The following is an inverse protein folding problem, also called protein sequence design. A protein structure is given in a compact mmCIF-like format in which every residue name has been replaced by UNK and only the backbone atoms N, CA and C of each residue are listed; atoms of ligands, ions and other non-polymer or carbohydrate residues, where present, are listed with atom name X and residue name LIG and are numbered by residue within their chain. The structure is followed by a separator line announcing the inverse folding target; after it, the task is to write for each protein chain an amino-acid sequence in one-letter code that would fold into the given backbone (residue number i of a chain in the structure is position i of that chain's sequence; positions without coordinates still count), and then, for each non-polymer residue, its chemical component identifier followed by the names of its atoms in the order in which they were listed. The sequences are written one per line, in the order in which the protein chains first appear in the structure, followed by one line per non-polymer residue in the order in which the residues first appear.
data_IF_158672446562
#
_entry.id   IF_158672446562
#
_cell.length_a   1.000
_cell.length_b   1.000
_cell.length_c   1.000
_cell.angle_alpha   90.00
_cell.angle_beta   90.00
_cell.angle_gamma   90.00
#
_symmetry.space_group_name_H-M   'P 1'
#
loop_
_entity.id
_entity.type
_entity.pdbx_description
1 polymer ?
#
# COMPACT_ATOMS: atom_id res chain seq x y z
N UNK A 1 9.80 5.65 -11.80
CA UNK A 1 11.57 5.18 -11.53
C UNK A 1 11.13 3.78 -11.11
N UNK A 2 12.25 2.97 -11.75
CA UNK A 2 12.11 1.97 -11.78
C UNK A 2 12.51 1.82 -10.43
N UNK A 3 12.04 0.85 -9.05
CA UNK A 3 13.22 0.14 -8.50
C UNK A 3 13.86 -1.43 -9.08
N UNK A 4 15.26 -1.13 -8.99
CA UNK A 4 16.42 -2.29 -9.27
C UNK A 4 16.09 -3.39 -9.18
N UNK A 5 16.04 -4.40 -9.97
CA UNK A 5 15.85 -5.74 -9.46
C UNK A 5 17.79 -5.69 -9.26
N UNK A 6 18.02 -6.66 -8.48
CA UNK A 6 18.86 -6.47 -8.19
C UNK A 6 19.84 -8.23 -8.58
N UNK A 7 20.81 -7.91 -10.02
CA UNK A 7 21.37 -8.95 -10.60
C UNK A 7 22.41 -9.27 -9.87
N UNK A 8 22.56 -11.20 -10.05
CA UNK A 8 23.97 -11.67 -8.96
C UNK A 8 24.97 -11.71 -10.26
N UNK A 9 26.26 -11.89 -9.84
CA UNK A 9 27.32 -12.16 -10.10
C UNK A 9 27.94 -13.45 -10.09
N UNK A 10 27.93 -14.48 -11.45
CA UNK A 10 28.37 -15.56 -11.64
C UNK A 10 29.37 -15.97 -10.66
N UNK A 11 29.53 -16.97 -9.91
CA UNK A 11 31.29 -17.43 -9.62
C UNK A 11 30.82 -18.90 -10.55
N UNK A 12 31.83 -19.15 -10.67
CA UNK A 12 32.38 -20.01 -11.98
C UNK A 12 32.55 -21.57 -11.36
N UNK A 13 31.78 -22.66 -12.13
CA UNK A 13 32.10 -23.60 -11.80
C UNK A 13 33.11 -24.56 -11.10
N UNK A 14 33.13 -25.89 -10.50
CA UNK A 14 33.87 -27.13 -10.46
C UNK A 14 32.77 -28.47 -10.77
N UNK A 15 33.34 -29.04 -11.73
CA UNK A 15 32.52 -30.36 -11.79
C UNK A 15 33.07 -31.14 -10.79
N UNK A 16 32.11 -31.86 -10.00
CA UNK A 16 32.35 -33.38 -9.31
C UNK A 16 31.47 -34.40 -9.51
N UNK A 17 31.34 -35.02 -10.24
CA UNK A 17 30.24 -36.50 -10.48
C UNK A 17 30.51 -37.74 -9.80
N UNK A 18 29.51 -37.72 -9.51
CA UNK A 18 28.86 -39.42 -9.04
C UNK A 18 28.01 -40.29 -9.62
N UNK A 19 27.79 -41.47 -9.80
CA UNK A 19 26.58 -42.17 -10.59
C UNK A 19 25.61 -42.35 -9.53
N UNK A 20 24.51 -43.10 -9.70
CA UNK A 20 23.80 -43.41 -9.01
C UNK A 20 23.22 -45.08 -8.72
N UNK A 21 22.93 -45.26 -6.81
CA UNK A 21 22.09 -46.47 -6.95
C UNK A 21 21.81 -46.72 -5.20
N UNK A 22 20.68 -46.55 -4.64
CA UNK A 22 20.46 -47.53 -3.78
C UNK A 22 19.13 -46.74 -3.29
N UNK A 23 17.80 -47.29 -3.94
CA UNK A 23 16.58 -47.38 -3.06
C UNK A 23 16.32 -47.71 -1.32
N UNK A 24 16.01 -47.12 -0.29
CA UNK A 24 15.69 -47.53 0.67
C UNK A 24 14.35 -46.32 0.84
N UNK A 25 13.09 -46.98 0.96
CA UNK A 25 12.05 -46.38 1.73
C UNK A 25 11.39 -47.81 2.83
N UNK A 26 10.92 -47.53 3.40
CA UNK A 26 9.84 -46.38 4.19
C UNK A 26 9.54 -45.88 5.48
N UNK A 27 9.19 -44.80 6.12
CA UNK A 27 8.16 -44.58 6.90
C UNK A 27 8.62 -43.53 7.99
N UNK A 28 7.18 -42.50 7.87
CA UNK A 28 7.61 -41.03 8.15
C UNK A 28 6.27 -40.35 7.84
N UNK A 29 5.13 -40.21 8.65
CA UNK A 29 3.72 -39.27 7.91
C UNK A 29 4.40 -37.83 7.35
N UNK A 30 5.22 -37.59 6.45
CA UNK A 30 4.64 -36.19 6.31
C UNK A 30 3.85 -35.76 5.01
N UNK A 31 3.00 -35.10 5.74
CA UNK A 31 1.61 -34.54 4.55
C UNK A 31 2.26 -33.75 3.49
N UNK A 32 2.66 -34.51 2.31
CA UNK A 32 2.52 -33.60 0.96
C UNK A 32 1.88 -32.78 0.94
N UNK A 33 2.40 -30.94 1.32
CA UNK A 33 1.25 -30.45 0.84
C UNK A 33 1.38 -29.97 -0.54
N UNK A 34 0.34 -31.06 -1.06
CA UNK A 34 0.05 -31.02 -2.93
C UNK A 34 0.10 -28.91 -3.16
N UNK A 35 1.12 -28.50 -3.13
CA UNK A 35 1.16 -26.71 -3.97
C UNK A 35 0.24 -27.19 -5.55
N UNK A 36 -1.00 -27.19 -5.57
CA UNK A 36 -1.58 -26.62 -7.05
C UNK A 36 -0.84 -26.05 -7.83
N UNK A 37 -0.45 -26.28 -8.77
CA UNK A 37 -0.18 -25.90 -10.46
C UNK A 37 -1.41 -24.91 -10.34
N UNK A 38 -0.70 -23.84 -10.55
CA UNK A 38 -1.31 -23.05 -11.31
C UNK A 38 -2.00 -23.28 -12.94
N UNK A 39 -2.99 -23.51 -13.24
CA UNK A 39 -2.96 -23.93 -14.99
C UNK A 39 -3.07 -22.41 -15.45
N UNK A 40 -1.92 -22.06 -16.66
CA UNK A 40 -1.59 -21.09 -16.83
C UNK A 40 -2.84 -20.11 -17.33
N UNK A 41 -3.93 -20.81 -17.80
CA UNK A 41 -5.05 -20.59 -18.66
C UNK A 41 -6.74 -20.96 -17.34
N UNK A 42 -6.69 -20.52 -16.20
CA UNK A 42 -7.97 -20.99 -15.67
C UNK A 42 -8.87 -19.90 -16.13
N UNK A 43 -8.72 -19.17 -16.60
CA UNK A 43 -9.69 -18.46 -17.00
C UNK A 43 -10.19 -18.55 -18.79
N UNK A 44 -9.89 -19.37 -19.38
CA UNK A 44 -10.02 -19.96 -20.63
C UNK A 44 -11.55 -20.04 -20.96
N UNK A 45 -12.29 -19.80 -21.71
CA UNK A 45 -13.46 -18.98 -22.44
C UNK A 45 -14.50 -18.68 -21.54
N UNK A 46 -13.66 -17.52 -20.39
CA UNK A 46 -14.07 -16.85 -19.76
C UNK A 46 -13.74 -14.94 -19.95
N UNK A 47 -15.34 -14.44 -20.10
CA UNK A 47 -14.76 -12.97 -20.13
C UNK A 47 -14.60 -12.60 -18.87
N UNK A 48 -13.94 -11.25 -18.58
CA UNK A 48 -13.20 -10.45 -17.87
C UNK A 48 -13.52 -8.67 -18.42
N UNK A 49 -14.53 -8.52 -17.54
CA UNK A 49 -14.66 -6.91 -18.08
C UNK A 49 -13.65 -6.13 -16.85
N UNK A 50 -13.05 -5.66 -17.39
CA UNK A 50 -12.14 -4.23 -16.73
C UNK A 50 -12.50 -3.14 -16.93
N UNK A 51 -12.63 -2.40 -15.58
CA UNK A 51 -13.59 -1.05 -15.88
C UNK A 51 -12.18 0.05 -15.35
N UNK A 52 -12.03 1.12 -15.79
CA UNK A 52 -10.82 2.13 -15.92
C UNK A 52 -9.82 1.58 -16.35
N UNK A 53 -8.79 2.56 -17.21
CA UNK A 53 -7.37 1.88 -17.83
C UNK A 53 -6.69 2.37 -17.19
N UNK A 54 -6.60 2.93 -16.16
CA UNK A 54 -5.45 3.69 -15.36
C UNK A 54 -4.07 2.21 -15.02
N UNK A 55 -3.11 2.56 -14.85
CA UNK A 55 -1.72 1.71 -14.42
C UNK A 55 -2.30 0.74 -13.67
N UNK A 56 -3.74 0.37 -12.67
CA UNK A 56 -4.11 -1.00 -11.90
C UNK A 56 -5.04 -1.14 -13.30
N UNK A 57 -5.60 -0.73 -13.57
CA UNK A 57 -6.55 -1.46 -14.85
C UNK A 57 -5.82 -1.80 -15.70
N UNK A 58 -4.56 -1.32 -16.56
CA UNK A 58 -4.01 -1.98 -17.35
C UNK A 58 -3.13 -2.88 -17.03
N UNK A 59 -2.76 -3.20 -16.00
CA UNK A 59 -2.47 -4.47 -15.05
C UNK A 59 -3.40 -5.99 -15.01
N UNK A 60 -4.31 -5.45 -14.44
CA UNK A 60 -5.61 -6.19 -14.46
C UNK A 60 -5.82 -6.80 -15.58
N UNK A 61 -5.75 -6.14 -16.77
CA UNK A 61 -6.14 -6.69 -18.05
C UNK A 61 -5.04 -7.13 -18.37
N UNK A 62 -3.86 -7.20 -18.50
CA UNK A 62 -2.67 -8.05 -18.44
C UNK A 62 -2.47 -9.38 -17.94
N UNK A 63 -3.06 -9.28 -16.01
CA UNK A 63 -3.29 -10.36 -15.75
C UNK A 63 -4.18 -11.28 -16.27
N UNK A 64 -5.52 -10.85 -16.93
CA UNK A 64 -6.86 -11.33 -17.37
C UNK A 64 -6.69 -12.15 -18.25
N UNK A 65 -5.85 -11.25 -19.82
CA UNK A 65 -4.88 -11.84 -20.50
C UNK A 65 -4.44 -13.33 -20.57
N UNK A 66 -2.73 -13.03 -19.72
CA UNK A 66 -2.30 -14.09 -19.10
C UNK A 66 -2.99 -15.46 -18.34
N UNK A 67 -4.07 -14.87 -17.78
CA UNK A 67 -5.14 -16.39 -17.05
C UNK A 67 -6.30 -17.03 -18.62
N UNK A 68 -5.89 -16.53 -19.69
CA UNK A 68 -6.80 -17.35 -21.09
C UNK A 68 -7.77 -16.65 -20.68
N UNK A 69 -8.32 -15.41 -20.65
CA UNK A 69 -9.56 -14.71 -20.15
C UNK A 69 -9.59 -14.30 -21.43
N UNK A 70 -10.67 -13.51 -22.16
CA UNK A 70 -11.09 -12.46 -23.06
C UNK A 70 -11.52 -11.52 -22.41
N UNK A 71 -10.84 -10.44 -22.57
CA UNK A 71 -10.81 -8.96 -21.94
C UNK A 71 -11.82 -8.05 -22.63
N UNK A 72 -12.54 -7.58 -21.87
CA UNK A 72 -13.39 -6.26 -22.73
C UNK A 72 -12.85 -4.97 -21.73
N UNK A 73 -12.15 -4.26 -22.03
CA UNK A 73 -11.14 -2.92 -21.67
C UNK A 73 -11.69 -2.22 -21.88
N UNK A 74 -12.94 -1.28 -20.51
CA UNK A 74 -13.50 -0.63 -20.39
C UNK A 74 -13.26 1.24 -19.84
N UNK A 75 -13.28 2.51 -20.40
CA UNK A 75 -12.85 3.77 -19.73
C UNK A 75 -13.63 4.90 -20.33
N UNK A 76 -14.09 5.65 -19.68
CA UNK A 76 -14.79 6.94 -19.84
C UNK A 76 -13.95 7.74 -20.98
N UNK A 77 -12.77 7.51 -20.70
CA UNK A 77 -11.86 8.49 -21.54
C UNK A 77 -11.92 8.10 -23.11
N UNK A 78 -12.64 9.20 -23.60
CA UNK A 78 -12.45 8.65 -25.02
C UNK A 78 -11.09 9.01 -25.57
N UNK A 79 -10.35 9.67 -25.46
CA UNK A 79 -8.94 10.51 -25.60
C UNK A 79 -7.87 9.00 -25.40
N UNK A 80 -8.08 7.85 -24.64
CA UNK A 80 -6.65 7.05 -24.63
C UNK A 80 -6.66 5.85 -25.87
N UNK A 81 -5.77 6.17 -25.92
CA UNK A 81 -5.46 4.44 -27.05
C UNK A 81 -5.76 3.18 -26.51
N UNK A 82 -6.63 3.01 -27.36
CA UNK A 82 -7.12 1.27 -27.51
C UNK A 82 -6.14 0.03 -27.08
N UNK A 83 -6.33 -0.50 -26.13
CA UNK A 83 -5.26 -1.35 -25.14
C UNK A 83 -4.42 -2.37 -26.51
N UNK A 84 -5.59 -2.76 -28.02
CA UNK A 84 -4.91 -3.43 -28.59
C UNK A 84 -4.09 -2.83 -29.68
N UNK A 85 -4.16 -1.13 -29.69
CA UNK A 85 -2.68 -0.16 -30.34
C UNK A 85 -1.76 -0.41 -29.65
N UNK A 86 -1.88 -0.55 -28.38
CA UNK A 86 -0.75 -0.95 -27.45
C UNK A 86 -0.02 -1.52 -27.43
N UNK A 87 1.28 -1.23 -27.85
CA UNK A 87 2.62 -2.71 -28.05
C UNK A 87 3.12 -3.32 -26.78
N UNK A 88 2.61 -3.13 -25.29
CA UNK A 88 2.27 -3.90 -24.34
C UNK A 88 1.62 -4.85 -23.85
N UNK A 89 0.49 -4.61 -24.97
CA UNK A 89 -0.28 -5.28 -25.12
C UNK A 89 -0.16 -6.87 -26.54
N UNK A 90 0.33 -7.38 -26.74
CA UNK A 90 0.70 -8.55 -27.95
C UNK A 90 -0.60 -8.39 -28.61
N UNK A 91 -0.74 -9.03 -29.79
CA UNK A 91 -2.15 -8.70 -30.18
C UNK A 91 -2.66 -10.12 -30.17
N UNK A 92 -3.41 -10.10 -29.21
CA UNK A 92 -4.41 -10.81 -28.80
C UNK A 92 -5.92 -11.15 -29.15
N UNK A 93 -6.16 -12.01 -30.20
CA UNK A 93 -7.51 -11.57 -30.28
C UNK A 93 -8.51 -11.56 -29.94
N UNK A 94 -8.48 -11.81 -28.11
CA UNK A 94 -9.13 -11.96 -27.20
C UNK A 94 -8.85 -10.69 -26.18
N UNK A 95 -8.50 -9.48 -27.02
CA UNK A 95 -8.97 -8.00 -26.20
C UNK A 95 -10.02 -6.75 -26.88
N UNK A 96 -10.43 -6.40 -26.44
CA UNK A 96 -11.76 -5.53 -26.74
C UNK A 96 -11.56 -4.17 -26.12
N UNK A 97 -11.48 -3.13 -26.52
CA UNK A 97 -11.12 -1.75 -25.99
C UNK A 97 -12.65 -0.61 -26.35
N UNK A 98 -13.53 -0.34 -25.25
CA UNK A 98 -14.63 0.18 -25.40
C UNK A 98 -14.59 1.92 -24.58
N UNK A 99 -13.84 2.83 -25.29
CA UNK A 99 -14.05 4.11 -24.82
C UNK A 99 -15.09 4.75 -25.01
N UNK A 100 -15.11 5.63 -24.24
CA UNK A 100 -16.60 6.76 -23.72
C UNK A 100 -17.59 6.13 -23.05
N UNK A 101 -18.83 6.25 -23.92
CA UNK A 101 -19.94 5.77 -23.15
C UNK A 101 -20.42 4.19 -23.16
N UNK A 102 -19.98 3.33 -22.13
CA UNK A 102 -20.36 2.12 -22.08
C UNK A 102 -21.36 1.70 -22.00
N UNK A 103 -22.02 0.60 -22.73
CA UNK A 103 -23.35 -0.32 -22.55
C UNK A 103 -23.13 -1.07 -21.30
N UNK A 104 -24.26 -0.51 -20.38
CA UNK A 104 -23.72 -1.63 -19.61
C UNK A 104 -24.24 -3.38 -19.36
N UNK A 105 -24.74 -3.32 -20.32
CA UNK A 105 -25.01 -4.81 -21.11
C UNK A 105 -23.39 -5.51 -20.96
N UNK A 106 -22.43 -5.00 -21.41
CA UNK A 106 -21.26 -5.68 -21.67
C UNK A 106 -20.72 -6.15 -19.96
N UNK A 107 -21.00 -5.18 -18.95
CA UNK A 107 -20.65 -5.78 -17.52
C UNK A 107 -21.63 -6.83 -17.06
N UNK A 108 -22.96 -6.91 -17.23
CA UNK A 108 -23.53 -7.41 -17.03
C UNK A 108 -23.14 -9.01 -17.41
N UNK A 109 -22.55 -9.24 -18.86
CA UNK A 109 -23.10 -10.62 -19.88
C UNK A 109 -21.03 -10.96 -19.52
N UNK A 110 -20.35 -10.19 -18.72
CA UNK A 110 -19.11 -10.47 -18.79
C UNK A 110 -19.18 -11.33 -17.31
N UNK A 111 -18.07 -12.79 -17.34
CA UNK A 111 -18.11 -13.33 -16.02
C UNK A 111 -17.37 -13.16 -14.96
N UNK A 112 -16.80 -11.80 -15.26
CA UNK A 112 -16.47 -10.91 -13.97
C UNK A 112 -15.87 -9.64 -14.41
N UNK A 113 -15.97 -8.82 -13.15
CA UNK A 113 -15.86 -7.66 -13.80
C UNK A 113 -14.62 -6.94 -12.69
N UNK A 114 -12.96 -6.71 -13.06
CA UNK A 114 -12.69 -5.64 -12.26
C UNK A 114 -12.40 -4.49 -12.44
N UNK A 115 -12.38 -3.87 -11.37
CA UNK A 115 -12.86 -2.34 -11.30
C UNK A 115 -11.28 -1.84 -10.71
N UNK A 116 -10.87 -0.97 -11.40
CA UNK A 116 -9.35 -0.03 -10.74
C UNK A 116 -10.11 0.96 -9.89
N UNK A 117 -9.28 1.21 -8.95
CA UNK A 117 -9.68 2.20 -7.83
C UNK A 117 -9.92 3.38 -8.31
N UNK A 118 -9.43 3.96 -9.50
CA UNK A 118 -9.82 5.41 -10.20
C UNK A 118 -11.69 5.74 -10.00
N UNK A 119 -11.96 4.50 -10.25
CA UNK A 119 -13.34 4.23 -10.96
C UNK A 119 -14.50 4.40 -9.39
N UNK A 120 -15.14 5.79 -9.10
CA UNK A 120 -16.55 5.64 -8.48
C UNK A 120 -17.29 4.51 -8.54
N UNK A 121 -17.60 3.71 -7.06
CA UNK A 121 -18.49 2.75 -7.23
C UNK A 121 -20.07 2.90 -8.00
N UNK A 122 -20.25 4.37 -7.51
CA UNK A 122 -21.74 4.77 -8.45
C UNK A 122 -21.84 4.96 -9.54
N UNK A 123 -20.49 4.84 -10.66
CA UNK A 123 -20.41 4.74 -11.62
C UNK A 123 -20.70 3.30 -12.51
N UNK A 124 -20.94 3.46 -13.81
CA UNK A 124 -21.33 1.94 -14.59
C UNK A 124 -22.16 1.11 -13.54
N UNK A 125 -22.86 1.65 -12.99
CA UNK A 125 -23.96 0.49 -12.04
C UNK A 125 -23.45 -0.51 -11.05
N UNK A 126 -22.14 -0.27 -11.07
CA UNK A 126 -21.32 -1.43 -9.78
C UNK A 126 -22.12 -1.85 -9.02
N UNK A 127 -22.34 -1.04 -8.27
CA UNK A 127 -23.42 -1.36 -6.99
C UNK A 127 -24.41 -2.32 -6.89
N UNK A 128 -25.03 -2.37 -8.40
CA UNK A 128 -26.10 -3.07 -8.97
C UNK A 128 -25.68 -4.36 -9.10
N UNK A 129 -24.46 -4.59 -9.71
CA UNK A 129 -23.70 -5.41 -10.20
C UNK A 129 -23.46 -6.32 -8.73
N UNK A 130 -22.76 -5.51 -7.74
CA UNK A 130 -22.57 -6.32 -6.76
C UNK A 130 -23.77 -7.33 -6.15
N UNK A 131 -24.45 -6.20 -5.51
CA UNK A 131 -26.27 -6.52 -5.36
C UNK A 131 -27.30 -7.71 -6.13
N UNK A 132 -26.86 -8.06 -7.15
CA UNK A 132 -26.76 -9.51 -8.31
C UNK A 132 -26.19 -10.49 -7.79
N UNK A 133 -25.36 -10.33 -7.20
CA UNK A 133 -23.93 -11.25 -6.83
C UNK A 133 -23.20 -11.56 -8.32
N UNK A 134 -22.91 -11.05 -9.18
CA UNK A 134 -21.87 -10.61 -10.11
C UNK A 134 -20.64 -10.57 -9.35
N UNK A 135 -19.58 -11.68 -9.68
CA UNK A 135 -18.66 -11.37 -9.31
C UNK A 135 -17.74 -9.82 -9.67
N UNK A 136 -17.65 -8.68 -8.96
CA UNK A 136 -17.11 -7.62 -9.13
C UNK A 136 -16.01 -7.62 -8.05
N UNK A 137 -14.65 -7.18 -8.54
CA UNK A 137 -13.29 -7.19 -7.86
C UNK A 137 -12.71 -6.37 -7.97
N UNK A 138 -12.03 -5.77 -6.73
CA UNK A 138 -10.90 -5.07 -7.37
C UNK A 138 -9.46 -5.48 -7.36
N UNK A 139 -8.57 -4.67 -8.27
CA UNK A 139 -7.36 -5.38 -8.70
C UNK A 139 -6.72 -5.73 -7.62
N UNK A 140 -6.73 -5.39 -6.76
CA UNK A 140 -5.73 -6.05 -5.77
C UNK A 140 -6.30 -7.46 -5.18
N UNK A 141 -7.97 -7.47 -5.24
CA UNK A 141 -8.59 -9.02 -4.70
C UNK A 141 -8.22 -9.84 -6.18
N UNK A 142 -8.47 -9.36 -7.53
CA UNK A 142 -8.38 -10.30 -8.58
C UNK A 142 -6.84 -10.65 -8.50
N UNK A 143 -5.69 -9.47 -7.75
CA UNK A 143 -4.33 -10.17 -8.19
C UNK A 143 -4.63 -11.52 -7.31
N UNK A 144 -4.74 -10.69 -5.82
CA UNK A 144 -4.59 -11.88 -4.48
C UNK A 144 -5.42 -13.45 -4.91
N UNK A 145 -6.05 -13.64 -5.98
CA UNK A 145 -6.53 -14.85 -6.22
C UNK A 145 -5.83 -15.92 -6.90
N UNK A 146 -4.36 -15.69 -7.37
CA UNK A 146 -3.51 -16.01 -7.77
C UNK A 146 -2.12 -16.08 -6.67
N UNK A 147 -2.23 -15.28 -5.77
CA UNK A 147 -0.98 -14.91 -5.31
C UNK A 147 -0.53 -16.37 -4.38
N UNK A 148 0.33 -16.99 -4.51
CA UNK A 148 0.93 -18.49 -4.03
C UNK A 148 0.58 -18.04 -2.35
N UNK A 149 -0.20 -18.86 -1.42
CA UNK A 149 -0.61 -18.77 0.29
C UNK A 149 1.00 -18.74 0.70
N UNK A 150 1.42 -19.41 0.76
CA UNK A 150 2.93 -19.36 1.03
C UNK A 150 4.35 -17.73 1.41
N UNK A 151 3.46 -16.96 0.11
CA UNK A 151 3.73 -15.75 0.15
C UNK A 151 3.10 -14.56 1.40
N UNK A 152 4.05 -13.94 2.47
CA UNK A 152 3.38 -13.00 3.23
C UNK A 152 3.07 -12.10 2.52
N UNK A 153 2.06 -11.07 3.08
CA UNK A 153 1.40 -9.99 2.52
C UNK A 153 1.57 -9.02 3.64
N UNK A 154 2.21 -8.18 3.65
CA UNK A 154 2.02 -6.89 4.87
C UNK A 154 1.30 -5.70 3.77
N UNK A 155 0.19 -5.34 4.43
CA UNK A 155 -0.91 -4.63 3.72
C UNK A 155 -0.55 -3.26 5.01
N UNK A 156 -0.56 -2.02 4.13
CA UNK A 156 -0.05 -0.33 5.10
C UNK A 156 -1.50 0.50 4.19
N UNK A 157 -2.46 1.39 4.92
CA UNK A 157 -3.21 2.11 4.67
C UNK A 157 -3.01 3.26 6.02
N UNK A 158 -3.67 4.48 5.51
CA UNK A 158 -4.08 5.22 6.53
C UNK A 158 -4.03 6.43 5.56
N UNK A 159 -4.01 7.76 6.56
CA UNK A 159 -4.22 8.96 5.46
C UNK A 159 -2.63 9.77 5.29
N UNK A 160 -2.37 9.06 5.97
CA UNK A 160 -0.01 9.96 5.42
C UNK A 160 0.50 8.97 5.91
N UNK A 161 1.57 9.27 5.70
CA UNK A 161 2.74 7.61 6.11
C UNK A 161 2.87 6.45 5.29
N UNK A 162 1.39 5.97 4.79
CA UNK A 162 1.96 4.82 4.09
C UNK A 162 2.75 4.60 3.24
N UNK A 163 3.18 5.52 2.01
CA UNK A 163 4.20 5.02 1.31
C UNK A 163 5.36 4.93 2.07
N UNK A 164 5.97 5.89 3.13
CA UNK A 164 7.08 5.64 3.92
C UNK A 164 7.17 4.49 4.49
N UNK A 165 6.07 3.63 5.27
CA UNK A 165 5.88 2.49 5.95
C UNK A 165 5.94 1.43 5.40
N UNK A 166 5.59 1.35 3.93
CA UNK A 166 5.45 0.22 2.94
C UNK A 166 6.95 0.19 2.40
N UNK A 167 7.74 1.77 1.86
CA UNK A 167 9.12 1.65 1.53
C UNK A 167 10.19 1.22 2.65
N UNK A 168 10.01 1.45 3.96
CA UNK A 168 11.09 1.17 5.37
C UNK A 168 10.88 -0.10 5.50
N UNK A 169 9.44 -1.06 5.43
CA UNK A 169 9.07 -2.62 5.43
C UNK A 169 10.20 -3.25 4.53
N UNK A 170 9.74 -2.28 2.85
CA UNK A 170 10.25 -3.40 1.86
C UNK A 170 12.36 -3.18 1.42
N UNK A 171 12.67 -1.99 2.44
CA UNK A 171 14.36 -1.97 2.81
C UNK A 171 14.76 -2.72 3.99
N UNK A 172 14.14 -2.62 4.97
CA UNK A 172 14.49 -3.59 5.96
C UNK A 172 14.49 -5.37 4.96
N UNK A 173 13.22 -5.56 4.70
CA UNK A 173 13.32 -7.12 4.21
C UNK A 173 14.59 -6.91 3.08
N UNK A 174 14.61 -5.86 2.33
CA UNK A 174 15.82 -6.44 1.40
C UNK A 174 17.27 -6.16 1.88
N UNK A 175 17.40 -5.70 3.08
CA UNK A 175 18.85 -5.51 3.45
C UNK A 175 19.01 -7.11 4.26
N UNK A 176 17.74 -7.88 4.84
CA UNK A 176 18.39 -9.02 5.04
C UNK A 176 17.92 -9.70 4.65
N UNK A 177 18.35 -9.92 2.74
CA UNK A 177 17.84 -10.50 2.27
C UNK A 177 16.79 -11.17 1.78
N UNK A 178 15.90 -11.18 1.97
CA UNK A 178 14.15 -11.37 1.96
C UNK A 178 13.83 -10.70 0.93
N UNK A 179 13.63 -11.39 -0.58
CA UNK A 179 12.64 -11.05 -1.45
C UNK A 179 11.30 -10.59 -1.06
N UNK A 180 11.47 -8.99 -1.78
CA UNK A 180 10.26 -8.74 -1.48
C UNK A 180 9.56 -7.96 -2.77
N UNK A 181 8.71 -7.79 -2.61
CA UNK A 181 7.62 -7.37 -3.41
C UNK A 181 7.07 -5.79 -2.81
N UNK A 182 7.45 -5.19 -3.77
CA UNK A 182 6.68 -3.92 -2.71
C UNK A 182 6.54 -2.63 -3.57
N UNK A 183 4.71 -2.71 -3.57
CA UNK A 183 3.86 -2.50 -4.19
C UNK A 183 2.28 -1.60 -3.56
N UNK A 184 1.40 -2.31 -5.12
CA UNK A 184 -0.16 -1.72 -4.97
C UNK A 184 0.13 -0.22 -5.17
N UNK A 185 -0.77 0.59 -4.14
CA UNK A 185 -0.85 2.20 -4.33
C UNK A 185 0.11 3.01 -4.94
N UNK A 186 1.36 2.41 -4.64
CA UNK A 186 2.59 2.74 -4.71
C UNK A 186 3.47 2.16 -5.64
N UNK A 187 3.57 2.63 -6.87
CA UNK A 187 4.92 2.01 -7.58
C UNK A 187 3.62 1.07 -8.50
N UNK A 188 4.18 0.29 -8.72
CA UNK A 188 3.41 -1.29 -9.49
C UNK A 188 2.47 -1.66 -8.84
N UNK A 189 1.65 -1.96 -9.83
CA UNK A 189 -0.05 -2.40 -9.33
C UNK A 189 0.77 -4.10 -8.64
N UNK A 190 -0.67 -4.79 -7.78
CA UNK A 190 -0.42 -6.27 -7.47
C UNK A 190 -0.12 -7.18 -8.65
N UNK A 191 -0.95 -6.89 -9.60
CA UNK A 191 -1.22 -7.91 -10.51
C UNK A 191 -0.13 -7.77 -11.40
N UNK A 192 1.03 -6.96 -11.33
CA UNK A 192 2.20 -6.92 -12.31
C UNK A 192 2.87 -8.06 -11.59
N UNK A 193 3.15 -8.06 -10.30
CA UNK A 193 3.82 -8.76 -9.20
C UNK A 193 3.40 -10.15 -9.87
N UNK A 194 2.32 -10.55 -9.85
CA UNK A 194 1.52 -12.03 -9.95
C UNK A 194 1.89 -12.31 -11.74
N UNK A 195 1.78 -11.60 -12.42
CA UNK A 195 2.22 -12.07 -13.83
C UNK A 195 3.65 -12.66 -13.70
N UNK A 196 4.18 -12.08 -13.01
CA UNK A 196 5.92 -12.26 -12.81
C UNK A 196 5.91 -13.48 -12.16
N UNK A 197 5.21 -13.67 -11.51
CA UNK A 197 4.71 -14.70 -10.20
C UNK A 197 4.49 -16.41 -11.38
N UNK A 198 3.48 -15.65 -12.66
CA UNK A 198 3.07 -16.87 -13.47
C UNK A 198 4.04 -17.55 -14.95
N UNK A 199 5.16 -16.69 -14.98
CA UNK A 199 5.88 -16.78 -15.76
C UNK A 199 7.41 -17.62 -15.52
N UNK A 200 7.02 -17.71 -13.74
CA UNK A 200 7.91 -18.47 -13.12
C UNK A 200 8.13 -20.16 -12.70
N UNK A 201 8.84 -20.92 -12.21
CA UNK A 201 8.17 -22.32 -12.05
C UNK A 201 7.77 -21.55 -10.83
N UNK A 202 7.13 -22.61 -9.92
CA UNK A 202 5.97 -22.35 -8.58
C UNK A 202 7.19 -23.03 -7.39
N UNK A 203 8.00 -23.53 -7.62
CA UNK A 203 9.53 -24.43 -6.90
C UNK A 203 9.94 -23.27 -6.14
N UNK A 204 10.31 -22.14 -6.75
CA UNK A 204 10.81 -20.83 -5.98
C UNK A 204 10.10 -19.61 -6.09
N UNK A 205 8.78 -18.89 -5.21
CA UNK A 205 8.23 -17.80 -5.56
C UNK A 205 9.67 -16.78 -5.76
N UNK A 206 9.58 -15.52 -6.95
CA UNK A 206 10.25 -14.33 -6.90
C UNK A 206 9.99 -13.90 -6.24
N UNK A 207 9.28 -13.78 -4.81
CA UNK A 207 9.58 -13.28 -3.69
C UNK A 207 8.93 -13.58 -2.38
N UNK A 208 9.34 -13.76 -1.07
CA UNK A 208 8.54 -14.61 0.01
C UNK A 208 7.71 -13.70 0.65
N UNK A 209 7.72 -12.06 0.45
CA UNK A 209 6.37 -10.98 0.92
C UNK A 209 6.45 -9.79 -0.03
N UNK A 210 4.71 -9.78 -0.47
CA UNK A 210 4.61 -8.96 -0.93
C UNK A 210 3.94 -7.36 0.00
N UNK A 211 4.97 -6.38 -0.06
CA UNK A 211 4.64 -5.18 0.83
C UNK A 211 3.86 -3.97 0.09
N UNK A 212 2.56 -4.41 0.55
CA UNK A 212 1.27 -3.56 -0.74
C UNK A 212 1.17 -2.17 0.23
N UNK A 213 1.10 -1.14 -0.33
CA UNK A 213 0.17 0.24 -0.10
C UNK A 213 -1.14 0.11 -0.68
N UNK A 214 -2.28 0.21 0.18
CA UNK A 214 -3.54 0.25 -0.33
C UNK A 214 -3.97 1.51 0.49
N UNK A 215 -4.54 2.21 -0.49
CA UNK A 215 -5.57 3.36 -0.47
C UNK A 215 -6.96 2.73 0.00
N UNK A 216 -7.67 3.57 0.17
CA UNK A 216 -9.27 3.33 0.60
C UNK A 216 -9.76 2.70 -0.97
N UNK A 217 -9.86 4.00 -1.76
CA UNK A 217 -10.40 3.49 -2.93
C UNK A 217 -10.29 2.04 -3.90
N UNK A 218 -9.07 1.26 -3.18
CA UNK A 218 -8.73 -0.05 -3.62
C UNK A 218 -9.61 -0.94 -2.63
N UNK A 219 -10.03 -0.45 -1.49
CA UNK A 219 -10.88 -1.37 -0.55
C UNK A 219 -12.47 -0.99 -0.71
N UNK A 220 -12.79 0.21 -1.74
CA UNK A 220 -14.61 -0.02 -1.83
C UNK A 220 -14.85 -0.89 -2.57
N UNK A 221 -14.69 -1.90 -3.00
CA UNK A 221 -15.11 -3.13 -3.48
C UNK A 221 -14.82 -4.04 -2.50
N UNK A 222 -15.95 -4.96 -1.54
CA UNK A 222 -15.07 -5.88 -0.90
C UNK A 222 -14.19 -6.91 -1.29
N UNK A 223 -13.47 -7.00 -0.73
CA UNK A 223 -12.33 -8.05 -0.97
C UNK A 223 -12.78 -9.17 -0.44
N UNK A 224 -12.60 -10.63 -1.33
CA UNK A 224 -12.51 -12.09 -0.61
C UNK A 224 -11.08 -12.70 -1.03
N UNK A 225 -9.89 -11.92 -1.69
CA UNK A 225 -9.26 -13.15 -1.43
C UNK A 225 -7.68 -12.25 -0.89
N UNK A 226 -7.75 -11.13 -1.19
CA UNK A 226 -6.72 -10.06 -0.64
C UNK A 226 -7.03 -9.99 1.01
N UNK A 227 -6.04 -10.99 1.29
CA UNK A 227 -5.89 -11.55 2.72
C UNK A 227 -4.75 -11.17 3.63
N UNK A 228 -4.09 -10.01 4.16
CA UNK A 228 -2.68 -10.02 4.90
C UNK A 228 -2.34 -10.78 5.91
N UNK A 229 -1.24 -11.27 6.23
CA UNK A 229 -0.57 -11.67 7.04
C UNK A 229 -0.57 -10.67 7.92
N UNK A 230 -0.35 -9.33 7.67
CA UNK A 230 -0.10 -8.16 8.91
C UNK A 230 -0.79 -7.13 7.84
N UNK A 231 -1.92 -6.33 8.50
CA UNK A 231 -2.45 -5.49 8.10
C UNK A 231 -2.32 -4.08 8.70
N UNK A 232 -2.49 -3.40 8.50
CA UNK A 232 -2.09 -1.77 9.01
C UNK A 232 -2.42 -0.49 8.59
N UNK A 233 -3.23 0.24 9.66
CA UNK A 233 -3.90 1.30 9.52
C UNK A 233 -3.07 2.52 10.13
N UNK A 234 -2.44 3.19 9.58
CA UNK A 234 -1.47 3.77 10.39
C UNK A 234 -1.77 4.89 10.52
N UNK A 235 -2.67 5.93 10.89
CA UNK A 235 -3.50 7.37 11.04
C UNK A 235 -4.92 7.10 10.47
N UNK A 236 -5.75 7.81 11.09
CA UNK A 236 -6.88 8.24 10.37
C UNK A 236 -7.82 9.67 10.69
N UNK A 237 -7.25 10.52 9.54
CA UNK A 237 -7.96 11.98 9.62
C UNK A 237 -8.30 12.09 8.59
N UNK A 238 -8.95 13.25 8.73
CA UNK A 238 -10.20 13.51 7.06
C UNK A 238 -9.06 13.79 5.65
N UNK A 239 -9.79 13.07 4.74
CA UNK A 239 -9.30 13.01 3.38
C UNK A 239 -10.17 12.56 2.88
N UNK A 240 -10.70 12.70 1.32
CA UNK A 240 -11.57 12.03 0.27
C UNK A 240 -12.51 12.20 0.88
N UNK A 241 -13.44 12.77 1.81
CA UNK A 241 -14.63 12.64 1.65
C UNK A 241 -15.75 13.05 0.40
N UNK A 242 -15.02 13.72 -0.44
CA UNK A 242 -15.83 13.95 -1.71
C UNK A 242 -15.98 12.65 -2.02
N UNK A 243 -15.37 11.76 -1.70
CA UNK A 243 -15.51 10.16 -2.24
C UNK A 243 -16.48 9.16 -1.27
N UNK A 244 -15.86 9.61 -0.21
CA UNK A 244 -16.42 8.47 0.77
C UNK A 244 -17.54 8.74 1.54
N UNK A 245 -17.72 10.51 1.27
CA UNK A 245 -19.20 11.10 2.18
C UNK A 245 -19.11 11.21 3.63
N UNK A 246 -18.55 10.01 4.72
CA UNK A 246 -18.67 9.79 5.96
C UNK A 246 -17.74 9.57 6.31
N UNK A 247 -16.75 10.27 7.58
CA UNK A 247 -15.71 9.81 7.83
C UNK A 247 -16.13 8.43 8.63
N UNK A 248 -17.14 7.83 8.70
CA UNK A 248 -18.13 6.72 9.38
C UNK A 248 -17.50 5.36 7.85
N UNK A 249 -18.09 5.80 6.78
CA UNK A 249 -17.71 5.28 5.95
C UNK A 249 -16.14 5.00 5.35
N UNK A 250 -15.49 6.38 5.48
CA UNK A 250 -14.06 5.67 5.29
C UNK A 250 -13.33 5.20 6.37
N UNK A 251 -13.71 5.25 7.19
CA UNK A 251 -13.60 4.25 8.16
C UNK A 251 -13.69 3.22 8.15
N UNK A 252 -14.90 2.12 8.07
CA UNK A 252 -15.40 1.29 7.86
C UNK A 252 -14.69 0.56 6.33
N UNK A 253 -14.41 1.65 5.06
CA UNK A 253 -13.97 0.94 3.80
C UNK A 253 -12.27 0.78 4.41
N UNK A 254 -11.54 1.44 4.83
CA UNK A 254 -10.36 0.70 5.22
C UNK A 254 -9.96 -0.15 6.31
N UNK A 255 -10.85 -0.73 7.43
CA UNK A 255 -11.02 -1.39 8.04
C UNK A 255 -11.49 -2.92 7.57
N UNK A 256 -11.77 -3.06 6.02
CA UNK A 256 -11.79 -3.68 5.40
C UNK A 256 -10.68 -4.84 4.71
N UNK A 257 -9.54 -3.96 5.14
CA UNK A 257 -8.23 -4.69 4.80
C UNK A 257 -8.04 -5.55 5.88
N UNK A 258 -9.18 -5.41 7.02
CA UNK A 258 -8.80 -6.96 8.22
C UNK A 258 -9.68 -7.89 8.08
N UNK A 259 -10.83 -7.23 6.78
CA UNK A 259 -11.46 -9.00 6.19
C UNK A 259 -11.02 -9.96 6.17
N UNK A 260 -11.78 -11.14 6.64
CA UNK A 260 -10.94 -13.19 6.53
C UNK A 260 -9.89 -12.69 7.02
N UNK A 261 -9.23 -11.92 8.15
CA UNK A 261 -7.86 -12.24 8.90
C UNK A 261 -8.68 -13.17 10.00
N UNK A 262 -7.59 -14.01 10.30
CA UNK A 262 -7.49 -14.89 11.76
C UNK A 262 -6.75 -14.40 12.77
N UNK A 263 -6.65 -15.37 13.58
CA UNK A 263 -6.16 -15.22 14.56
C UNK A 263 -4.43 -15.34 14.52
N UNK A 264 -4.11 -15.74 13.30
CA UNK A 264 -2.95 -15.86 12.96
C UNK A 264 -1.91 -15.27 12.30
N UNK A 265 -2.98 -13.92 12.46
CA UNK A 265 -2.75 -12.78 11.96
C UNK A 265 -3.21 -11.47 12.62
N UNK A 266 -2.31 -10.39 12.09
CA UNK A 266 -1.84 -9.23 13.07
C UNK A 266 -2.80 -7.72 12.27
N UNK A 267 -3.53 -7.41 12.93
CA UNK A 267 -4.13 -6.05 12.56
C UNK A 267 -3.43 -4.85 14.00
N UNK A 268 -2.80 -4.15 13.42
CA UNK A 268 -2.09 -2.87 13.59
C UNK A 268 -2.94 -1.49 13.46
N UNK A 269 -3.72 -0.64 14.62
CA UNK A 269 -4.11 0.48 14.53
C UNK A 269 -3.67 1.82 15.10
N UNK A 270 -4.11 2.86 15.08
CA UNK A 270 -3.54 3.52 16.32
C UNK A 270 -5.08 3.92 17.26
N UNK A 271 -4.25 4.21 18.37
CA UNK A 271 -5.03 3.79 19.49
C UNK A 271 -5.97 5.73 19.41
N UNK A 272 -7.01 5.27 20.12
CA UNK A 272 -8.07 6.65 20.68
C UNK A 272 -9.17 7.13 19.36
N UNK A 273 -9.15 6.12 18.12
CA UNK A 273 -10.07 6.60 16.74
C UNK A 273 -11.16 6.32 17.29
N UNK A 274 -12.56 7.03 17.35
CA UNK A 274 -13.75 6.20 17.59
C UNK A 274 -14.13 5.64 16.17
N UNK A 275 -14.17 6.82 15.22
CA UNK A 275 -14.81 5.95 14.09
C UNK A 275 -13.86 4.19 13.58
N UNK A 276 -12.61 4.15 13.62
CA UNK A 276 -11.53 2.95 13.63
C UNK A 276 -12.34 2.19 14.59
N UNK A 277 -12.25 2.46 15.90
CA UNK A 277 -13.09 1.43 16.91
C UNK A 277 -14.32 1.18 15.95
N UNK A 278 -15.07 2.03 16.31
CA UNK A 278 -16.67 1.14 15.78
C UNK A 278 -16.53 0.13 14.79
N UNK A 279 -15.90 0.58 13.48
CA UNK A 279 -15.09 -0.16 12.37
C UNK A 279 -14.60 -1.35 12.55
N UNK A 280 -13.88 -1.61 13.77
CA UNK A 280 -12.95 -2.34 14.33
C UNK A 280 -13.82 -3.94 14.91
N UNK A 281 -14.84 -3.49 15.46
CA UNK A 281 -15.92 -4.50 16.58
C UNK A 281 -15.95 -5.73 15.87
N UNK A 282 -16.24 -5.70 14.49
CA UNK A 282 -17.02 -6.20 12.90
C UNK A 282 -15.40 -7.59 12.90
N UNK A 283 -14.41 -7.31 13.11
CA UNK A 283 -13.29 -8.33 13.08
C UNK A 283 -12.34 -8.28 14.71
N UNK A 284 -12.34 -7.53 15.69
CA UNK A 284 -11.63 -8.03 16.71
C UNK A 284 -11.34 -9.24 17.44
N UNK A 285 -12.81 -10.03 17.32
CA UNK A 285 -12.79 -11.74 17.81
C UNK A 285 -12.25 -12.05 16.72
N UNK A 286 -11.88 -11.75 15.35
CA UNK A 286 -11.29 -12.56 14.39
C UNK A 286 -9.46 -12.86 14.08
N UNK A 287 -8.93 -11.74 14.85
CA UNK A 287 -7.80 -11.54 14.02
C UNK A 287 -6.84 -11.00 15.54
N UNK A 288 -5.11 -11.08 15.85
CA UNK A 288 -4.61 -10.47 17.02
C UNK A 288 -4.91 -8.88 16.37
N UNK A 289 -5.14 -8.03 17.75
CA UNK A 289 -5.08 -6.71 17.51
C UNK A 289 -3.75 -5.94 18.15
N UNK A 290 -2.97 -5.00 17.61
CA UNK A 290 -2.38 -4.05 17.91
C UNK A 290 -2.18 -2.25 18.02
N UNK A 291 -1.50 -2.45 19.03
CA UNK A 291 -1.88 -0.77 19.18
C UNK A 291 -0.89 0.07 18.81
N UNK A 292 -1.07 1.26 17.86
CA UNK A 292 0.01 2.11 17.46
C UNK A 292 -0.20 3.39 18.71
N UNK A 293 1.05 3.52 19.53
CA UNK A 293 0.58 4.29 20.82
C UNK A 293 0.40 3.39 22.26
N UNK A 294 0.65 2.89 22.35
CA UNK A 294 -0.69 1.69 23.31
C UNK A 294 0.14 0.14 22.96
N UNK A 295 -0.07 -0.66 23.94
CA UNK A 295 0.41 -2.11 24.34
C UNK A 295 -0.58 -2.69 24.66
N UNK A 296 -0.73 -3.90 24.01
CA UNK A 296 -0.18 -4.94 23.07
C UNK A 296 0.13 -3.76 21.56
N UNK A 297 1.30 -3.71 21.27
CA UNK A 297 1.84 -3.04 19.93
C UNK A 297 3.03 -2.09 19.90
N UNK A 298 2.65 -1.03 19.75
CA UNK A 298 4.22 0.09 19.80
C UNK A 298 3.92 1.58 19.93
N UNK A 299 4.50 1.78 21.22
CA UNK A 299 5.11 2.99 21.82
C UNK A 299 6.89 3.30 21.20
N UNK A 300 6.42 4.56 21.04
CA UNK A 300 7.32 5.22 20.72
C UNK A 300 7.96 6.47 21.93
N UNK A 301 9.30 6.26 22.59
CA UNK A 301 9.78 7.10 23.26
C UNK A 301 10.63 8.31 22.61
N UNK A 302 10.15 9.26 22.13
CA UNK A 302 10.91 10.30 21.45
C UNK A 302 11.95 11.14 21.56
N UNK A 303 12.08 11.23 23.08
CA UNK A 303 13.44 11.54 23.69
C UNK A 303 14.87 10.56 23.81
N UNK A 304 14.13 9.61 23.90
CA UNK A 304 14.95 8.40 23.58
C UNK A 304 15.42 8.33 22.53
N UNK A 305 14.33 7.75 21.49
CA UNK A 305 14.44 7.45 20.53
C UNK A 305 14.59 6.48 20.41
N UNK A 306 13.90 5.46 20.89
CA UNK A 306 13.45 3.82 21.54
C UNK A 306 11.97 3.64 20.87
N UNK A 307 11.31 2.64 20.37
CA UNK A 307 10.80 1.51 20.36
C UNK A 307 10.39 0.58 20.97
N UNK A 308 9.52 0.48 21.93
CA UNK A 308 9.19 -0.58 22.57
C UNK A 308 7.89 -1.40 21.78
N UNK A 309 8.01 -3.02 22.08
CA UNK A 309 6.67 -3.42 21.11
C UNK A 309 6.38 -4.53 22.00
N UNK A 310 4.95 -4.47 22.15
CA UNK A 310 4.31 -5.84 23.23
C UNK A 310 3.69 -6.75 21.86
N UNK A 311 3.72 -8.24 21.64
CA UNK A 311 3.05 -8.79 20.76
C UNK A 311 2.21 -9.04 21.47
N UNK A 312 0.51 -9.11 20.83
CA UNK A 312 -0.89 -9.20 21.40
C UNK A 312 -1.16 -11.08 22.12
N UNK A 313 -0.73 -11.73 21.21
CA UNK A 313 -1.04 -13.09 21.43
C UNK A 313 0.31 -13.66 22.03
N UNK A 314 1.75 -13.29 21.81
CA UNK A 314 2.76 -13.87 22.77
C UNK A 314 2.87 -13.38 23.99
N UNK A 315 2.88 -12.21 24.06
CA UNK A 315 3.09 -11.23 25.25
C UNK A 315 4.29 -10.63 24.89
N UNK A 316 5.23 -10.79 23.72
CA UNK A 316 6.77 -10.91 23.95
C UNK A 316 7.11 -9.48 24.12
N UNK A 317 8.19 -8.96 24.42
CA UNK A 317 8.38 -7.70 24.67
C UNK A 317 9.63 -7.36 23.95
N UNK A 318 9.89 -6.62 23.09
CA UNK A 318 11.33 -6.44 22.43
C UNK A 318 11.30 -4.97 22.22
N UNK A 319 12.67 -4.04 22.19
CA UNK A 319 12.70 -2.75 22.15
C UNK A 319 13.59 -2.63 20.91
N UNK A 320 13.84 -1.73 19.90
CA UNK A 320 14.59 -1.22 18.78
C UNK A 320 14.94 0.54 19.05
N UNK A 321 16.34 0.47 18.81
CA UNK A 321 17.04 2.05 18.99
C UNK A 321 16.67 2.46 17.34
N UNK A 322 16.05 3.58 17.38
CA UNK A 322 15.78 4.50 16.69
C UNK A 322 16.88 5.65 16.27
N UNK A 323 17.99 5.81 17.33
CA UNK A 323 18.48 7.26 17.31
C UNK A 323 19.76 7.27 16.22
N UNK A 324 20.04 6.29 15.12
CA UNK A 324 21.19 6.06 14.15
C UNK A 324 19.79 6.15 12.61
N UNK A 325 18.63 6.61 12.78
CA UNK A 325 18.00 6.84 11.67
C UNK A 325 18.00 8.41 11.26
N UNK A 326 17.82 8.35 9.85
CA UNK A 326 18.26 9.80 9.07
C UNK A 326 17.64 10.60 8.64
N UNK A 327 15.98 9.55 8.30
CA UNK A 327 15.08 10.00 8.02
C UNK A 327 14.44 11.56 8.85
N UNK A 328 14.38 12.99 8.28
CA UNK A 328 13.94 13.87 8.85
C UNK A 328 12.22 14.06 9.40
N UNK A 329 12.45 14.00 10.54
CA UNK A 329 10.68 14.45 11.26
C UNK A 329 10.08 13.52 11.99
N UNK A 330 9.94 13.85 12.85
CA UNK A 330 9.68 13.21 14.08
C UNK A 330 8.48 12.00 13.68
N UNK A 331 7.84 11.98 12.98
CA UNK A 331 6.93 11.23 12.36
C UNK A 331 7.17 9.90 11.68
N UNK A 332 8.80 10.11 11.71
CA UNK A 332 9.16 8.80 10.89
C UNK A 332 9.74 7.56 11.36
N UNK A 333 9.92 8.55 13.04
CA UNK A 333 10.64 7.59 14.07
C UNK A 333 9.02 6.78 13.93
N UNK A 334 7.85 6.64 14.58
CA UNK A 334 6.90 6.36 14.31
C UNK A 334 6.77 5.20 12.93
N UNK A 335 7.17 6.03 11.74
CA UNK A 335 6.60 4.79 10.82
C UNK A 335 7.81 4.22 10.33
N UNK A 336 8.97 4.00 10.98
CA UNK A 336 10.31 3.37 11.06
C UNK A 336 9.80 1.87 12.21
N UNK A 337 9.07 2.20 13.56
CA UNK A 337 8.65 1.67 14.35
C UNK A 337 8.02 0.65 14.07
N UNK A 338 6.49 1.28 13.29
CA UNK A 338 5.47 0.23 12.90
C UNK A 338 6.01 -0.61 12.07
N UNK A 339 6.79 0.20 10.88
CA UNK A 339 7.27 -1.27 9.40
C UNK A 339 7.83 -2.25 10.23
N UNK A 340 9.12 -1.86 11.58
CA UNK A 340 10.14 -2.67 12.07
C UNK A 340 8.72 -3.71 12.64
N UNK A 341 7.86 -3.69 13.59
CA UNK A 341 6.86 -4.26 14.35
C UNK A 341 6.09 -4.80 13.15
N UNK A 342 5.69 -4.42 12.07
CA UNK A 342 5.36 -5.03 10.54
C UNK A 342 5.86 -6.14 10.46
N UNK A 343 7.14 -5.81 9.78
CA UNK A 343 8.30 -7.07 9.96
C UNK A 343 8.54 -8.29 10.35
N UNK A 344 8.92 -8.24 11.96
CA UNK A 344 8.91 -8.76 12.84
C UNK A 344 8.17 -9.95 12.98
N UNK A 345 6.59 -9.49 12.80
CA UNK A 345 5.50 -10.16 12.70
C UNK A 345 5.09 -10.82 11.68
N UNK A 346 5.94 -11.00 10.34
CA UNK A 346 5.77 -11.79 8.90
C UNK A 346 6.10 -12.97 9.06
N UNK A 347 6.32 -13.67 10.00
CA UNK A 347 6.73 -15.08 10.12
C UNK A 347 7.70 -15.32 8.59
N UNK A 348 8.87 -14.44 8.83
CA UNK A 348 9.99 -14.58 7.94
C UNK A 348 11.51 -14.85 8.57
N UNK A 349 11.39 -15.73 9.55
CA UNK A 349 12.67 -15.76 10.36
C UNK A 349 13.44 -14.47 10.62
N UNK A 350 12.78 -13.58 10.99
CA UNK A 350 13.82 -12.07 11.45
C UNK A 350 13.45 -12.18 13.17
N UNK A 351 14.53 -10.97 13.73
CA UNK A 351 14.71 -10.93 15.00
C UNK A 351 14.98 -9.42 15.09
N UNK A 352 14.77 -9.11 16.27
CA UNK A 352 14.65 -7.22 16.69
C UNK A 352 15.92 -6.84 16.14
N UNK A 353 16.94 -7.69 16.69
CA UNK A 353 18.94 -7.10 16.57
C UNK A 353 19.33 -6.86 14.84
N UNK A 354 18.35 -8.26 14.06
CA UNK A 354 18.68 -7.70 12.55
C UNK A 354 17.31 -6.70 12.10
N UNK A 355 16.59 -6.23 11.92
CA UNK A 355 15.99 -5.24 11.94
C UNK A 355 16.56 -3.81 12.52
N UNK A 356 16.98 -4.03 13.56
CA UNK A 356 18.06 -2.85 14.56
C UNK A 356 19.17 -2.81 13.59
N UNK A 357 19.94 -3.59 12.77
CA UNK A 357 20.98 -3.43 12.12
C UNK A 357 20.85 -2.80 10.38
N UNK A 358 19.27 -2.39 10.57
CA UNK A 358 18.54 -1.64 8.87
C UNK A 358 18.59 -0.05 9.26
N UNK A 359 18.11 0.26 10.17
CA UNK A 359 17.34 1.58 10.38
C UNK A 359 18.21 2.80 10.26
N UNK A 360 19.65 2.60 10.42
CA UNK A 360 20.51 3.71 9.83
C UNK A 360 20.99 3.75 8.44
N UNK A 361 20.00 2.73 7.79
CA UNK A 361 19.95 2.57 5.59
C UNK A 361 18.63 3.25 5.34
N UNK A 362 17.72 3.36 6.31
CA UNK A 362 16.31 3.89 6.00
C UNK A 362 16.43 4.90 5.33
N UNK A 363 15.50 5.11 4.20
CA UNK A 363 15.71 6.45 3.25
C UNK A 363 14.04 6.84 3.13
N UNK A 364 13.38 7.45 3.45
CA UNK A 364 11.89 7.99 2.58
C UNK A 364 11.75 8.02 1.02
N UNK A 365 10.95 8.11 0.52
CA UNK A 365 10.71 8.15 -0.84
C UNK A 365 11.36 9.74 -0.82
N UNK A 366 11.69 10.28 -2.67
CA UNK A 366 11.64 11.12 -2.29
C UNK A 366 10.05 12.27 -2.23
N UNK A 367 10.32 13.41 -2.22
CA UNK A 367 9.31 14.50 -2.10
C UNK A 367 9.02 14.33 -0.76
N UNK A 368 9.02 13.23 0.62
CA UNK A 368 8.65 13.20 2.06
C UNK A 368 9.67 13.47 2.83
N UNK A 369 9.59 15.21 3.02
CA UNK A 369 11.10 15.78 3.80
C UNK A 369 11.80 15.60 3.41
N UNK A 370 12.17 15.51 2.08
CA UNK A 370 13.84 15.27 1.39
C UNK A 370 14.58 16.55 1.26
N UNK A 371 15.56 16.33 2.23
CA UNK A 371 16.82 17.46 1.90
C UNK A 371 17.36 17.63 0.70
N UNK A 372 16.64 17.79 -0.33
CA UNK A 372 17.46 18.57 -2.13
C UNK A 372 18.65 19.08 -2.35
N UNK A 373 18.94 19.81 -1.85
CA UNK A 373 20.41 21.14 -1.98
C UNK A 373 20.38 21.33 -0.42
N UNK A 374 21.96 21.72 -0.09
CA UNK A 374 22.25 22.69 0.83
C UNK A 374 23.21 23.45 0.23
N UNK A 375 22.79 24.44 -0.26
CA UNK A 375 23.81 25.50 -0.73
C UNK A 375 25.12 26.15 -0.22
N UNK A 376 25.69 27.13 -0.57
CA UNK A 376 27.11 27.89 -0.52
C UNK A 376 26.71 29.12 0.61
N UNK A 377 25.60 29.12 1.02
CA UNK A 377 25.36 30.02 1.67
C UNK A 377 24.80 29.20 3.24
N UNK A 378 24.49 28.25 3.49
CA UNK A 378 23.96 27.37 4.74
C UNK A 378 22.52 27.05 4.50
N UNK A 379 21.65 27.30 3.58
CA UNK A 379 20.47 27.56 3.33
C UNK A 379 20.17 25.65 2.94
N UNK A 380 19.53 24.96 3.89
CA UNK A 380 18.76 23.86 3.66
C UNK A 380 17.69 23.37 2.81
N UNK A 381 17.09 23.22 1.68
CA UNK A 381 16.15 22.75 1.18
C UNK A 381 15.61 21.75 1.29
N UNK A 382 14.12 21.80 1.77
CA UNK A 382 13.58 20.53 1.95
C UNK A 382 12.42 20.32 0.92
N UNK A 383 12.31 19.73 0.45
CA UNK A 383 10.94 18.58 -0.46
C UNK A 383 10.28 17.87 0.50
N UNK A 384 9.03 18.51 0.55
CA UNK A 384 7.89 18.17 0.99
C UNK A 384 6.63 17.82 -0.16
N UNK A 385 7.03 17.80 -1.40
CA UNK A 385 5.89 18.27 -1.96
C UNK A 385 4.80 17.17 -2.70
N UNK A 386 5.06 15.98 -1.71
CA UNK A 386 4.00 15.00 -1.37
C UNK A 386 3.12 15.13 0.25
N UNK A 387 3.02 16.08 0.65
CA UNK A 387 2.02 16.88 1.36
C UNK A 387 0.54 17.52 0.87
N UNK A 388 0.06 16.55 0.40
CA UNK A 388 -1.03 17.35 -0.43
C UNK A 388 -2.38 16.86 0.31
N UNK A 389 -2.44 17.04 1.66
CA UNK A 389 -3.37 17.64 2.16
C UNK A 389 -3.25 17.78 3.99
N UNK A 390 -4.11 18.87 4.22
CA UNK A 390 -3.83 19.86 5.48
C UNK A 390 -2.81 19.03 6.68
N UNK A 391 -3.41 18.11 6.54
CA UNK A 391 -2.73 16.89 8.28
C UNK A 391 -1.10 16.79 7.77
N UNK A 392 -0.98 16.56 6.46
CA UNK A 392 0.48 16.36 5.89
C UNK A 392 1.10 17.15 6.11
N UNK A 393 1.01 18.46 5.64
CA UNK A 393 1.20 19.83 5.54
C UNK A 393 1.71 20.23 6.82
N UNK A 394 0.43 20.33 8.00
CA UNK A 394 0.96 20.24 9.24
C UNK A 394 2.05 19.58 10.03
N UNK A 395 1.93 17.81 9.65
CA UNK A 395 2.95 17.28 9.86
C UNK A 395 4.17 17.76 9.96
N UNK A 396 4.52 18.19 8.50
CA UNK A 396 5.86 18.45 8.01
C UNK A 396 6.55 20.08 8.23
N UNK A 397 5.24 20.71 8.55
CA UNK A 397 5.99 22.44 9.27
C UNK A 397 6.30 21.84 10.93
N UNK A 398 5.15 20.83 11.47
CA UNK A 398 5.61 20.93 12.92
C UNK A 398 6.73 20.41 12.90
N UNK A 399 7.13 19.18 12.32
CA UNK A 399 8.02 18.38 12.25
C UNK A 399 9.93 19.34 12.19
N UNK A 400 9.58 20.87 11.85
CA UNK A 400 11.06 21.68 11.22
C UNK A 400 10.68 22.90 11.97
N UNK A 401 9.87 22.46 13.51
CA UNK A 401 9.49 23.87 14.82
C UNK A 401 10.84 24.06 15.57
N UNK A 402 11.41 23.20 15.63
CA UNK A 402 12.69 23.44 15.89
C UNK A 402 14.30 24.30 14.91
N UNK A 403 13.73 23.82 13.97
CA UNK A 403 14.52 24.26 12.72
C UNK A 403 13.55 25.41 11.57
N UNK A 404 13.45 27.17 11.87
CA UNK A 404 12.87 28.06 11.51
C UNK A 404 13.30 28.25 10.34
N UNK A 405 12.20 28.34 9.63
CA UNK A 405 11.79 27.70 8.01
C UNK A 405 11.19 28.57 7.00
N UNK A 406 11.92 29.11 6.21
CA UNK A 406 10.52 29.90 4.94
C UNK A 406 9.71 28.73 4.51
N UNK A 407 8.60 28.54 4.75
CA UNK A 407 7.52 27.63 3.99
C UNK A 407 6.89 28.20 2.90
N UNK A 408 6.85 27.37 2.18
CA UNK A 408 6.25 27.43 0.07
C UNK A 408 5.10 26.30 0.76
N UNK A 409 3.67 27.55 0.17
CA UNK A 409 2.10 26.93 0.84
C UNK A 409 1.31 27.23 -0.57
N UNK A 410 0.91 26.12 -1.08
CA UNK A 410 -0.38 26.54 -2.09
C UNK A 410 -0.37 25.27 -2.97
N UNK A 411 -1.69 25.47 -3.98
CA UNK A 411 -2.21 24.23 -4.29
C UNK A 411 -3.99 24.38 -4.39
N UNK A 412 -4.46 23.19 -4.55
CA UNK A 412 -5.88 23.56 -5.15
C UNK A 412 -6.29 22.65 -3.29
N UNK A 413 -6.78 23.12 -2.88
CA UNK A 413 -7.76 22.59 -1.37
C UNK A 413 -8.92 21.63 -1.84
N UNK A 414 -8.70 20.61 -1.37
CA UNK A 414 -9.71 19.11 -0.51
C UNK A 414 -10.40 19.83 0.13
N UNK A 415 -12.44 19.21 0.00
CA UNK A 415 -12.92 20.00 1.17
C UNK A 415 -12.96 18.91 2.15
N UNK A 416 -12.88 19.55 3.26
CA UNK A 416 -12.68 18.83 4.44
C UNK A 416 -14.38 18.62 5.21
N UNK A 417 -15.07 19.34 4.99
CA UNK A 417 -16.38 18.74 5.58
C UNK A 417 -17.64 19.13 4.72
N UNK A 418 -18.97 18.78 5.13
CA UNK A 418 -19.95 19.35 4.39
C UNK A 418 -20.17 21.15 3.72
N UNK A 419 -19.68 22.03 5.01
CA UNK A 419 -19.60 23.27 5.15
C UNK A 419 -18.77 24.20 4.36
N UNK A 420 -18.25 22.96 3.52
CA UNK A 420 -16.75 23.93 2.69
C UNK A 420 -15.61 24.56 3.25
N UNK A 421 -15.57 23.97 4.47
CA UNK A 421 -14.13 24.10 5.14
C UNK A 421 -13.35 23.29 4.73
N UNK A 422 -12.12 24.11 4.44
CA UNK A 422 -10.66 23.38 3.97
C UNK A 422 -9.66 23.61 4.94
N UNK A 423 -9.76 23.60 6.66
CA UNK A 423 -9.19 23.49 7.14
C UNK A 423 -7.61 23.94 7.57
N UNK A 424 -7.64 24.87 6.82
CA UNK A 424 -5.93 25.50 6.90
C UNK A 424 -5.75 26.63 7.94
N UNK A 425 -7.18 26.22 8.66
CA UNK A 425 -6.70 26.93 9.96
C UNK A 425 -5.70 26.61 11.19
N UNK A 426 -5.84 25.02 11.05
CA UNK A 426 -4.86 24.08 11.97
C UNK A 426 -3.64 24.50 11.54
N UNK A 427 -3.02 24.98 10.36
CA UNK A 427 -1.85 25.48 9.99
C UNK A 427 -1.02 26.52 10.41
N UNK A 428 -2.16 27.43 11.14
CA UNK A 428 -1.51 28.83 11.90
C UNK A 428 -0.76 28.36 12.79
N UNK A 429 -1.55 28.01 13.67
CA UNK A 429 -0.12 27.19 14.90
C UNK A 429 1.13 26.95 14.62
N UNK A 430 1.24 25.75 14.00
CA UNK A 430 2.91 25.34 13.58
C UNK A 430 3.73 26.44 12.94
N UNK A 431 2.50 27.28 12.24
CA UNK A 431 3.67 28.35 11.07
C UNK A 431 4.16 29.59 11.72
N UNK A 432 3.45 29.76 13.01
CA UNK A 432 4.30 31.00 13.51
C UNK A 432 5.82 30.44 14.36
N UNK A 433 5.50 29.41 14.33
CA UNK A 433 7.33 29.13 14.52
C UNK A 433 8.26 28.94 13.74
N UNK A 434 7.33 29.58 12.17
CA UNK A 434 9.28 29.98 11.39
C UNK A 434 8.60 31.30 10.93
N UNK A 435 9.82 31.49 10.00
CA UNK A 435 10.60 32.57 9.38
C UNK A 435 9.37 33.71 8.73
N UNK A 436 8.60 32.79 7.10
CA UNK A 436 8.09 33.29 6.51
C UNK A 436 7.54 32.08 5.68
N UNK A 437 6.18 32.83 5.28
CA UNK A 437 5.36 32.11 4.83
C UNK A 437 5.21 32.44 2.97
N UNK A 438 5.32 31.94 2.16
CA UNK A 438 5.36 32.34 0.76
C UNK A 438 4.17 31.43 -0.12
N UNK A 439 3.26 32.06 -0.36
CA UNK A 439 2.00 31.46 -0.83
C UNK A 439 1.88 31.43 -2.36
N UNK A 440 1.63 29.97 -2.75
CA UNK A 440 1.76 30.01 -4.89
C UNK A 440 0.53 29.83 -5.29
N UNK A 441 0.28 30.24 -6.21
CA UNK A 441 -1.13 30.36 -7.29
C UNK A 441 -2.39 31.52 -6.03
N UNK A 442 -3.08 31.55 -6.31
CA UNK A 442 -4.50 32.25 -5.33
C UNK A 442 -4.54 31.50 -4.34
N UNK A 443 -3.97 32.32 -3.30
CA UNK A 443 -3.89 31.10 -2.05
C UNK A 443 -5.61 31.40 -1.77
N UNK A 444 -5.98 30.28 -1.19
CA UNK A 444 -7.47 30.50 -0.89
C UNK A 444 -7.91 31.58 0.12
N UNK A 445 -8.98 32.08 0.13
CA UNK A 445 -9.12 33.38 0.89
C UNK A 445 -8.83 33.16 2.49
N UNK A 446 -9.36 32.05 2.55
CA UNK A 446 -8.99 31.81 4.14
C UNK A 446 -7.66 31.69 4.73
N UNK A 447 -6.69 31.30 3.50
CA UNK A 447 -5.59 31.55 3.95
C UNK A 447 -4.69 33.02 4.48
N UNK A 448 -5.09 33.90 3.93
CA UNK A 448 -4.52 34.99 3.58
C UNK A 448 -5.56 35.98 4.80
N UNK A 449 -6.68 35.40 4.60
CA UNK A 449 -7.67 35.88 6.25
C UNK A 449 -7.40 35.93 7.62
N UNK A 450 -5.96 34.60 7.30
CA UNK A 450 -6.00 34.29 8.88
C UNK A 450 -4.48 34.85 9.10
N UNK A 451 -4.03 35.66 8.41
CA UNK A 451 -2.69 36.37 8.62
C UNK A 451 -2.68 38.02 8.17
N UNK A 452 -4.22 38.24 7.95
CA UNK A 452 -4.29 39.79 7.59
C UNK A 452 -5.29 40.05 8.94
N UNK A 453 -4.79 40.19 10.38
CA UNK A 453 -5.35 40.62 11.63
C UNK A 453 -3.96 40.78 12.23
N UNK A 454 -3.39 40.95 11.97
CA UNK A 454 -1.96 41.29 12.92
C UNK A 454 -1.44 42.58 11.56
#
# INVERSE_FOLDING_TARGET
MNLATCSHKTLTSRSISISPAHKVVPFGHGRIISCCAYCNEDLKGQTVAVVGLGVSGRSAAKLALARGASVIAIDKNENLVPLEQDSAFEKHGYLKTVLGNCDRQLLETADRVVVSPGVPIENYGILSLLQSGKRVMSELDFAAELLPKCIKILAVTGTNGKSTVTTFAGQMLCQLGIKAFVGGNLGNPLSEAVIQCLASPIVNPEFQVAVVEVSSYQMEIPNTHFCPSVGVILNFTPDHLERHQTMKNYAATKSRLFSHMSFSKLAILPVGNQHLNEALKDYEDKCNVAWIGSFPGVKVDMEKRIADFKHPSTGMISRLQLGTLKAVGSHNFYNAAVAAFSVLNLDVEVDIDSIGSTIELLRPLPHRMQIVRKDAHGVTWVDDSKATNVEAAYTGISALKEQKSVVLLGGVAKVLNAEGDIGFGQLVEPLEYHRCIITVNKPHQSLLALFSNE
#
